data_IF_969014856622
#
_entry.id   IF_969014856622
#
_cell.length_a   1.000
_cell.length_b   1.000
_cell.length_c   1.000
_cell.angle_alpha   90.00
_cell.angle_beta   90.00
_cell.angle_gamma   90.00
#
_symmetry.space_group_name_H-M   'P 1'
#
loop_
_entity.id
_entity.type
_entity.pdbx_description
1 polymer ?
#
# COMPACT_ATOMS: atom_id res chain seq x y z
N UNK A 1 24.98 8.52 22.13
CA UNK A 1 24.51 6.92 21.19
C UNK A 1 26.07 6.87 19.93
N UNK A 2 26.30 5.39 20.28
CA UNK A 2 27.13 5.29 19.40
C UNK A 2 26.94 5.34 17.90
N UNK A 3 27.55 5.77 17.36
CA UNK A 3 27.13 5.78 15.54
C UNK A 3 27.33 4.61 14.90
N UNK A 4 25.61 3.62 14.18
CA UNK A 4 25.72 3.06 13.74
C UNK A 4 26.25 2.74 12.77
N UNK A 5 27.29 1.26 12.37
CA UNK A 5 28.16 0.89 11.18
C UNK A 5 28.03 -0.28 10.64
N UNK A 6 27.72 -0.33 9.31
CA UNK A 6 27.07 -1.38 8.97
C UNK A 6 28.31 -2.08 8.03
N UNK A 7 28.45 -3.35 8.22
CA UNK A 7 29.40 -4.13 7.17
C UNK A 7 28.85 -3.82 6.13
N UNK A 8 27.37 -4.02 5.29
CA UNK A 8 26.81 -3.77 3.90
C UNK A 8 26.32 -2.78 3.82
N UNK A 9 26.64 -1.42 3.14
CA UNK A 9 26.11 0.07 2.87
C UNK A 9 26.16 -0.13 1.60
N UNK A 10 25.38 1.15 0.98
CA UNK A 10 25.02 1.83 -0.27
C UNK A 10 24.66 3.11 -0.50
N UNK A 11 24.81 3.34 -1.09
CA UNK A 11 24.22 5.20 -2.05
C UNK A 11 22.50 4.72 -1.87
N UNK A 12 22.02 6.26 -1.16
CA UNK A 12 20.66 6.27 -0.82
C UNK A 12 20.58 8.15 -1.22
N UNK A 13 19.79 8.06 -2.47
CA UNK A 13 19.54 9.58 -2.43
C UNK A 13 18.18 10.21 -1.53
N UNK A 14 18.21 11.31 -1.26
CA UNK A 14 17.03 11.99 0.07
C UNK A 14 16.88 13.52 -0.89
N UNK A 15 15.87 13.12 -0.90
CA UNK A 15 15.19 15.07 -0.86
C UNK A 15 14.12 15.11 -0.18
N UNK A 16 14.64 16.44 1.01
CA UNK A 16 13.85 16.83 2.15
C UNK A 16 13.15 17.96 1.70
N UNK A 17 12.13 17.81 2.13
CA UNK A 17 10.88 18.65 1.82
C UNK A 17 10.90 19.73 3.52
N UNK A 18 10.31 20.93 3.35
CA UNK A 18 10.45 21.34 4.94
C UNK A 18 8.67 21.21 5.56
N UNK A 19 7.73 20.80 4.91
CA UNK A 19 6.67 20.47 5.28
C UNK A 19 5.58 18.87 4.13
N UNK A 20 4.79 19.04 4.16
CA UNK A 20 3.72 17.92 3.63
C UNK A 20 3.50 19.10 2.49
N UNK A 21 3.11 20.16 2.92
CA UNK A 21 2.51 21.11 2.00
C UNK A 21 3.60 21.99 0.92
N UNK A 22 4.92 21.68 1.36
CA UNK A 22 6.17 21.95 -0.23
C UNK A 22 5.93 21.56 -0.88
N UNK A 23 5.55 22.29 -1.98
CA UNK A 23 6.24 21.70 -3.72
C UNK A 23 7.12 22.13 -4.24
N UNK A 24 7.75 22.57 -3.72
CA UNK A 24 9.64 22.47 -4.25
C UNK A 24 10.52 22.00 -2.54
N UNK A 25 11.56 21.46 -3.01
CA UNK A 25 12.30 20.89 -1.77
C UNK A 25 13.22 21.58 -1.23
N UNK A 26 14.02 21.33 -0.24
CA UNK A 26 14.83 22.08 1.33
C UNK A 26 16.10 21.86 0.73
N UNK A 27 16.36 20.82 0.61
CA UNK A 27 17.88 19.95 0.44
C UNK A 27 17.75 18.88 -0.20
N UNK A 28 18.54 18.37 -1.37
CA UNK A 28 18.93 17.34 -2.28
C UNK A 28 20.35 16.74 -1.61
N UNK A 29 20.47 15.53 -1.06
CA UNK A 29 21.79 14.57 -0.63
C UNK A 29 21.81 13.17 -1.20
N UNK A 30 23.40 13.02 -1.80
CA UNK A 30 23.06 11.22 -1.65
C UNK A 30 23.72 11.19 -0.59
N UNK A 31 23.64 10.26 0.33
CA UNK A 31 24.10 9.75 1.66
C UNK A 31 24.46 8.74 1.75
N UNK A 32 25.25 7.72 2.64
CA UNK A 32 24.83 6.25 2.43
C UNK A 32 23.73 6.18 3.29
N UNK A 33 23.53 4.49 3.00
CA UNK A 33 22.34 3.59 4.11
C UNK A 33 22.80 3.74 5.76
N UNK A 34 23.75 3.51 5.70
CA UNK A 34 24.02 3.51 7.38
C UNK A 34 23.62 5.19 7.83
N UNK A 35 24.12 6.25 7.32
CA UNK A 35 23.99 7.39 7.57
C UNK A 35 22.41 7.33 7.79
N UNK A 36 21.30 7.29 6.98
CA UNK A 36 20.24 7.13 7.23
C UNK A 36 19.46 6.38 8.03
N UNK A 37 20.06 5.02 8.58
CA UNK A 37 19.64 4.52 9.78
C UNK A 37 20.17 5.18 10.46
N UNK A 38 21.32 5.69 10.70
CA UNK A 38 21.64 6.75 12.16
C UNK A 38 21.02 7.98 12.29
N UNK A 39 20.19 8.55 11.28
CA UNK A 39 19.19 9.89 11.23
C UNK A 39 18.41 9.40 11.65
N UNK A 40 17.45 8.40 11.21
CA UNK A 40 16.34 7.94 11.78
C UNK A 40 16.47 7.29 12.95
N UNK A 41 17.19 6.86 13.71
CA UNK A 41 17.36 6.19 15.04
C UNK A 41 16.78 7.15 16.40
N UNK A 42 17.13 8.31 16.03
CA UNK A 42 16.66 9.13 16.89
C UNK A 42 16.18 10.13 16.57
N UNK A 43 14.39 10.42 17.20
CA UNK A 43 13.64 10.96 16.61
C UNK A 43 13.76 12.50 17.43
N UNK A 44 13.41 13.51 17.04
CA UNK A 44 13.45 14.69 17.30
C UNK A 44 11.88 14.46 18.57
N UNK A 45 11.86 15.31 19.28
CA UNK A 45 10.46 15.85 20.28
C UNK A 45 9.51 16.84 19.96
N UNK A 46 8.53 17.02 19.25
CA UNK A 46 7.65 17.83 18.82
C UNK A 46 6.16 17.68 18.76
N UNK A 47 5.61 18.27 19.08
CA UNK A 47 3.59 18.12 19.32
C UNK A 47 3.02 18.36 17.89
N UNK A 48 3.69 18.23 16.84
CA UNK A 48 3.30 18.02 15.78
C UNK A 48 4.56 17.01 14.41
N UNK A 49 3.42 15.60 13.81
CA UNK A 49 4.44 14.76 12.94
C UNK A 49 5.25 14.88 12.13
N UNK A 50 5.37 16.29 11.47
CA UNK A 50 6.00 17.28 10.29
C UNK A 50 7.37 18.09 10.92
N UNK A 51 7.33 18.25 12.60
CA UNK A 51 7.87 19.33 13.05
C UNK A 51 9.79 18.81 12.31
N UNK A 52 10.00 18.33 11.53
CA UNK A 52 11.24 17.47 10.99
C UNK A 52 11.07 17.71 9.54
N UNK A 53 10.06 18.13 9.09
CA UNK A 53 9.56 18.19 7.47
C UNK A 53 9.74 16.20 6.95
N UNK A 54 9.16 16.04 5.78
CA UNK A 54 9.19 14.65 4.82
C UNK A 54 10.83 14.69 4.39
N UNK A 55 10.85 13.56 3.62
CA UNK A 55 11.58 13.07 2.81
C UNK A 55 11.13 12.07 1.87
N UNK A 56 11.93 12.04 0.19
CA UNK A 56 11.19 11.10 -0.66
C UNK A 56 12.75 10.24 -0.56
N UNK A 57 13.04 9.05 -0.75
CA UNK A 57 14.45 8.53 -0.83
C UNK A 57 14.80 8.11 -2.58
N UNK A 58 14.90 8.53 -3.07
CA UNK A 58 15.46 8.90 -4.21
C UNK A 58 15.50 9.71 -5.49
N UNK A 59 14.93 10.37 -6.64
CA UNK A 59 15.09 11.62 -6.97
C UNK A 59 13.47 11.93 -7.55
N UNK A 60 13.17 13.20 -8.10
CA UNK A 60 12.21 13.94 -8.52
C UNK A 60 12.82 15.11 -9.67
N UNK A 61 11.91 15.58 -10.71
CA UNK A 61 12.09 16.09 -12.12
C UNK A 61 11.59 17.52 -11.07
N UNK A 62 11.90 18.65 -11.78
CA UNK A 62 11.24 19.66 -11.67
C UNK A 62 10.49 19.77 -12.40
N UNK A 63 9.25 20.41 -12.14
CA UNK A 63 7.47 20.76 -12.79
C UNK A 63 6.80 22.23 -12.57
N UNK A 64 6.34 22.32 -13.26
CA UNK A 64 5.13 23.29 -13.59
C UNK A 64 3.77 23.27 -12.66
N UNK A 65 2.94 23.80 -12.18
CA UNK A 65 2.02 23.74 -12.00
C UNK A 65 0.81 24.20 -12.84
N UNK A 66 -0.59 24.11 -12.62
CA UNK A 66 -1.65 24.46 -13.30
C UNK A 66 -1.49 25.71 -13.89
N UNK A 67 -0.69 26.46 -13.10
CA UNK A 67 -1.30 28.60 -13.63
C UNK A 67 0.24 28.22 -13.62
N UNK A 68 1.57 27.73 -14.05
CA UNK A 68 2.85 27.76 -15.23
C UNK A 68 4.19 28.12 -13.75
N UNK A 69 3.37 27.87 -12.74
CA UNK A 69 4.27 28.38 -11.38
C UNK A 69 5.69 26.84 -11.39
N UNK A 70 7.12 27.72 -11.60
CA UNK A 70 8.09 26.46 -11.57
C UNK A 70 8.38 25.80 -9.78
N UNK A 71 8.53 24.83 -9.64
CA UNK A 71 8.87 24.00 -8.73
C UNK A 71 9.69 23.14 -8.54
N UNK A 72 10.65 23.03 -8.03
CA UNK A 72 12.17 22.60 -7.95
C UNK A 72 11.18 20.77 -7.32
N UNK A 73 11.84 19.97 -7.79
CA UNK A 73 11.88 18.28 -7.33
C UNK A 73 10.17 18.02 -6.93
N UNK A 74 9.59 18.60 -7.98
CA UNK A 74 8.04 18.94 -7.82
C UNK A 74 7.66 17.31 -7.36
N UNK A 75 6.37 17.05 -6.44
CA UNK A 75 6.39 15.96 -5.95
C UNK A 75 5.00 15.68 -6.81
N UNK A 76 5.01 14.25 -7.72
CA UNK A 76 4.40 13.77 -8.45
C UNK A 76 4.51 12.65 -9.17
N UNK A 77 3.44 11.89 -9.09
CA UNK A 77 3.76 10.30 -9.40
C UNK A 77 4.94 10.68 -10.71
N UNK A 78 4.68 11.30 -11.93
CA UNK A 78 5.25 11.36 -13.48
C UNK A 78 6.42 11.92 -13.21
N UNK A 79 6.96 12.55 -11.59
CA UNK A 79 8.39 13.66 -11.51
C UNK A 79 8.95 12.45 -11.17
N UNK A 80 8.60 11.49 -10.54
CA UNK A 80 9.45 10.73 -9.92
C UNK A 80 11.02 9.76 -11.27
N UNK A 81 12.00 10.40 -10.75
CA UNK A 81 13.25 9.53 -11.60
C UNK A 81 13.76 8.35 -11.53
N UNK A 82 14.01 8.08 -9.66
CA UNK A 82 13.63 6.51 -9.32
C UNK A 82 14.12 6.93 -7.94
N UNK A 83 13.81 5.43 -7.11
CA UNK A 83 13.76 5.23 -5.79
C UNK A 83 15.05 4.36 -5.95
N UNK A 84 15.23 4.48 -4.28
CA UNK A 84 16.80 3.75 -3.98
C UNK A 84 16.41 2.98 -2.93
N UNK A 85 15.18 3.18 -1.98
CA UNK A 85 14.59 2.81 -0.73
C UNK A 85 12.80 2.50 -0.76
N UNK A 86 12.57 1.20 -0.95
CA UNK A 86 11.38 0.89 -0.78
C UNK A 86 10.56 1.31 0.77
N UNK A 87 9.39 1.92 0.50
CA UNK A 87 9.25 2.64 2.18
C UNK A 87 7.60 1.67 2.15
N UNK A 88 7.66 1.20 3.28
CA UNK A 88 6.05 0.15 3.69
C UNK A 88 5.78 0.96 5.23
N UNK A 89 4.27 1.64 4.91
CA UNK A 89 3.97 1.65 6.52
C UNK A 89 2.08 1.22 6.78
N UNK A 90 3.03 0.83 7.32
CA UNK A 90 2.15 -0.45 8.46
C UNK A 90 1.21 0.12 9.78
N UNK A 91 -0.21 0.12 9.58
CA UNK A 91 -0.79 0.99 10.59
C UNK A 91 -2.05 0.00 11.22
N UNK A 92 -2.06 -0.96 10.41
CA UNK A 92 -3.46 -1.88 11.35
C UNK A 92 -2.49 -3.37 11.56
N UNK A 93 -1.63 -2.95 12.42
CA UNK A 93 -1.24 -4.21 12.65
C UNK A 93 -1.99 -4.59 14.64
N UNK A 94 -1.92 -5.86 14.55
CA UNK A 94 -2.56 -6.51 16.04
C UNK A 94 -1.68 -6.32 16.96
N UNK A 95 -0.04 -6.44 16.92
CA UNK A 95 0.82 -6.62 17.90
C UNK A 95 2.48 -6.34 17.13
N UNK A 96 2.94 -5.27 17.57
CA UNK A 96 4.34 -4.71 16.94
C UNK A 96 5.24 -6.80 16.80
N UNK A 97 4.85 -6.74 17.44
CA UNK A 97 5.96 -8.57 17.49
C UNK A 97 5.72 -9.45 16.44
N UNK A 98 4.45 -9.11 16.31
CA UNK A 98 3.89 -10.34 14.68
C UNK A 98 4.59 -9.82 13.32
N UNK A 99 4.72 -8.33 13.70
CA UNK A 99 5.19 -7.83 12.34
C UNK A 99 6.81 -8.14 12.11
N UNK A 100 7.31 -7.87 13.12
CA UNK A 100 8.78 -7.65 13.46
C UNK A 100 9.27 -9.34 13.05
N UNK A 101 8.80 -10.07 13.69
CA UNK A 101 9.04 -11.81 13.62
C UNK A 101 8.65 -12.18 11.91
N UNK A 102 8.04 -11.44 11.23
CA UNK A 102 7.78 -11.32 9.93
C UNK A 102 8.93 -11.08 9.01
N UNK A 103 8.43 -9.79 9.33
CA UNK A 103 9.95 -9.00 8.80
C UNK A 103 11.03 -9.80 8.61
N UNK A 104 11.36 -10.34 10.16
CA UNK A 104 13.16 -10.65 10.27
C UNK A 104 12.97 -12.44 9.67
N UNK A 105 12.13 -12.73 9.50
CA UNK A 105 12.12 -14.19 8.80
C UNK A 105 12.05 -13.94 7.31
N UNK A 106 10.98 -12.95 6.66
CA UNK A 106 11.06 -12.78 4.85
C UNK A 106 12.33 -12.13 4.94
N UNK A 107 12.77 -11.30 5.71
CA UNK A 107 14.09 -10.44 4.82
C UNK A 107 15.53 -10.64 5.99
N UNK A 108 15.60 -12.35 6.33
CA UNK A 108 16.39 -12.34 6.81
C UNK A 108 17.77 -12.41 6.69
N UNK A 109 18.13 -12.27 5.09
CA UNK A 109 19.23 -12.18 4.45
C UNK A 109 19.29 -10.70 3.62
N UNK A 110 18.84 -9.99 4.02
CA UNK A 110 18.54 -8.26 3.80
C UNK A 110 18.69 -7.38 4.69
N UNK A 111 19.31 -6.00 4.42
CA UNK A 111 19.62 -4.76 5.18
C UNK A 111 17.82 -3.91 5.08
N UNK A 112 17.45 -4.12 5.75
CA UNK A 112 16.42 -2.85 6.60
C UNK A 112 16.32 -2.62 7.75
N UNK A 113 15.45 -1.30 7.99
CA UNK A 113 15.31 -0.83 9.12
C UNK A 113 14.02 -0.49 9.47
N UNK A 114 13.75 -0.61 10.80
CA UNK A 114 11.94 0.34 10.66
C UNK A 114 11.89 1.18 12.08
N UNK A 115 11.33 1.76 12.12
CA UNK A 115 10.91 3.01 13.49
C UNK A 115 9.26 2.82 13.85
N UNK A 116 8.69 2.99 14.98
CA UNK A 116 7.06 3.70 15.06
C UNK A 116 7.22 4.86 14.69
N UNK A 117 5.85 5.11 14.19
CA UNK A 117 5.40 6.55 13.58
C UNK A 117 4.80 7.27 14.79
N UNK A 118 4.59 8.62 14.33
CA UNK A 118 4.40 9.49 15.73
C UNK A 118 3.29 9.29 16.43
N UNK A 119 2.39 8.44 15.91
CA UNK A 119 0.87 8.09 16.27
C UNK A 119 0.62 6.61 17.14
N UNK A 120 1.98 5.89 16.84
CA UNK A 120 2.60 4.83 17.62
C UNK A 120 1.85 4.39 18.85
N UNK A 121 1.18 3.33 19.43
CA UNK A 121 0.74 3.15 20.85
C UNK A 121 0.95 1.54 20.56
N UNK A 122 1.00 0.88 21.93
CA UNK A 122 1.08 -0.23 22.12
C UNK A 122 -0.22 -1.15 21.70
N UNK A 123 -1.22 -0.50 21.71
CA UNK A 123 -2.62 -1.09 21.72
C UNK A 123 -2.96 -1.03 20.18
N UNK A 124 -2.00 0.39 19.51
CA UNK A 124 -2.60 0.35 18.10
C UNK A 124 -0.72 0.55 17.26
N UNK A 125 -0.27 -0.28 16.97
CA UNK A 125 1.03 -0.12 17.00
C UNK A 125 1.07 -0.01 14.98
N UNK A 126 2.21 1.01 15.24
CA UNK A 126 2.20 1.56 13.70
C UNK A 126 3.49 1.79 13.69
N UNK A 127 3.95 1.48 12.51
CA UNK A 127 5.64 0.94 12.06
C UNK A 127 5.72 1.61 10.68
N UNK A 128 6.86 2.09 10.19
CA UNK A 128 7.35 2.25 8.97
C UNK A 128 8.75 1.45 8.79
N UNK A 129 8.32 0.59 7.67
CA UNK A 129 9.73 -0.45 7.13
C UNK A 129 10.72 0.34 5.88
N UNK A 130 11.68 0.29 5.60
CA UNK A 130 12.14 0.84 5.22
C UNK A 130 13.55 -0.35 4.59
N UNK A 131 13.60 -0.31 3.63
CA UNK A 131 14.36 -1.58 2.57
C UNK A 131 15.51 -0.68 1.71
N UNK A 132 16.60 -0.66 1.77
CA UNK A 132 17.26 -0.30 0.35
C UNK A 132 17.89 -1.02 -0.44
N UNK A 133 17.75 -0.42 -1.95
CA UNK A 133 17.99 -0.80 -2.79
C UNK A 133 19.68 -1.04 -3.28
N UNK A 134 20.27 -1.89 -4.27
CA UNK A 134 21.70 -2.27 -4.67
C UNK A 134 21.18 -1.00 -6.45
N UNK A 135 20.13 -0.83 -6.71
CA UNK A 135 20.08 -0.16 -7.94
C UNK A 135 18.75 0.63 -7.72
N UNK A 136 18.73 1.85 -8.77
CA UNK A 136 17.34 2.69 -9.03
C UNK A 136 16.95 1.84 -9.84
N UNK A 137 15.13 2.51 -9.04
CA UNK A 137 13.91 1.71 -9.70
C UNK A 137 13.39 2.86 -10.10
N UNK A 138 12.50 2.38 -11.35
CA UNK A 138 10.83 3.39 -11.82
C UNK A 138 10.41 3.51 -10.92
N UNK A 139 9.00 4.52 -10.73
CA UNK A 139 7.82 4.77 -10.20
C UNK A 139 6.94 3.46 -10.51
N UNK A 140 7.24 2.82 -11.69
CA UNK A 140 5.83 1.63 -11.76
C UNK A 140 6.94 0.52 -11.28
N UNK A 141 8.01 0.14 -11.20
CA UNK A 141 8.89 -0.49 -10.04
C UNK A 141 8.81 -0.72 -8.67
N UNK A 142 8.76 0.74 -8.29
CA UNK A 142 8.55 1.08 -6.79
C UNK A 142 7.35 0.14 -6.45
N UNK A 143 5.65 0.63 -7.27
CA UNK A 143 4.69 -0.38 -7.39
C UNK A 143 4.41 -1.62 -7.18
N UNK A 144 5.64 -2.01 -8.13
CA UNK A 144 5.55 -3.36 -8.61
C UNK A 144 5.78 -4.03 -6.77
N UNK A 145 7.06 -3.61 -6.62
CA UNK A 145 7.70 -4.23 -5.43
C UNK A 145 7.40 -4.28 -3.92
N UNK A 146 6.69 -2.84 -4.22
CA UNK A 146 5.76 -2.33 -2.61
C UNK A 146 4.76 -3.55 -2.81
N UNK A 147 4.16 -4.30 -3.56
CA UNK A 147 3.20 -5.39 -3.62
C UNK A 147 4.33 -6.48 -3.58
N UNK A 148 4.99 -6.81 -4.18
CA UNK A 148 5.92 -8.36 -4.05
C UNK A 148 6.16 -8.14 -2.61
N UNK A 149 6.73 -7.15 -1.49
CA UNK A 149 7.05 -7.11 -0.59
C UNK A 149 6.15 -7.35 0.65
N UNK A 150 4.74 -6.94 0.83
CA UNK A 150 3.64 -6.78 0.97
C UNK A 150 2.99 -8.51 1.53
N UNK A 151 2.95 -9.04 0.13
CA UNK A 151 2.58 -9.78 -0.23
C UNK A 151 4.08 -11.19 0.63
N UNK A 152 5.05 -10.82 0.17
CA UNK A 152 6.12 -11.87 1.16
C UNK A 152 6.03 -11.42 2.71
N UNK A 153 5.71 -10.65 3.37
CA UNK A 153 5.82 -10.09 4.85
C UNK A 153 4.46 -10.67 5.19
N UNK A 154 3.19 -10.66 4.33
CA UNK A 154 1.79 -11.20 4.53
C UNK A 154 1.20 -10.11 5.69
N UNK A 155 1.35 -9.09 5.68
CA UNK A 155 0.91 -8.12 6.47
C UNK A 155 0.37 -7.15 5.65
N UNK A 156 -1.17 -5.99 5.07
CA UNK A 156 -0.87 -5.27 4.73
C UNK A 156 -0.46 -4.03 4.94
N UNK A 157 -0.02 -3.33 3.68
CA UNK A 157 -0.09 -2.08 3.85
C UNK A 157 -0.83 -0.83 3.73
N UNK A 158 -0.32 0.57 4.55
CA UNK A 158 -1.08 1.26 4.07
C UNK A 158 -1.55 1.84 2.63
N UNK A 159 -2.37 2.31 1.82
CA UNK A 159 -2.44 2.00 0.19
C UNK A 159 -1.39 3.23 -0.11
N UNK A 160 -1.06 4.77 0.68
CA UNK A 160 -0.30 5.36 0.31
C UNK A 160 1.21 5.01 0.24
N UNK A 161 1.39 3.65 0.41
CA UNK A 161 2.97 2.96 0.56
C UNK A 161 3.29 2.65 -0.94
N UNK A 162 1.97 2.56 -1.80
CA UNK A 162 1.86 2.50 -2.89
C UNK A 162 2.83 3.71 -4.40
N UNK A 163 2.43 4.60 -3.59
CA UNK A 163 2.60 6.11 -4.22
C UNK A 163 4.28 6.58 -4.16
N UNK A 164 4.81 6.25 -5.18
CA UNK A 164 5.71 6.42 -5.81
C UNK A 164 6.44 7.70 -5.57
N UNK A 165 5.85 9.04 -4.94
CA UNK A 165 5.83 10.74 -4.75
C UNK A 165 5.84 10.77 -3.45
N UNK A 166 4.81 9.96 -2.21
CA UNK A 166 4.91 9.86 -1.08
C UNK A 166 5.84 10.13 -0.24
N UNK A 167 6.10 11.43 0.32
CA UNK A 167 6.78 11.66 1.05
C UNK A 167 6.72 11.11 2.24
N UNK A 168 7.89 10.63 3.07
CA UNK A 168 7.66 10.24 4.51
C UNK A 168 7.93 11.11 5.63
N UNK A 169 7.08 11.38 6.73
CA UNK A 169 7.79 12.08 8.02
C UNK A 169 8.65 11.82 8.05
N UNK A 170 9.79 12.37 8.32
CA UNK A 170 11.20 12.08 9.48
C UNK A 170 10.35 11.77 11.22
N UNK A 171 11.05 10.94 11.57
CA UNK A 171 11.07 10.32 13.07
C UNK A 171 11.05 11.67 14.01
N UNK A 172 9.77 12.16 14.65
CA UNK A 172 9.75 13.00 15.58
C UNK A 172 8.47 12.14 16.57
N UNK A 173 8.66 12.18 17.80
CA UNK A 173 8.23 11.85 19.22
C UNK A 173 7.38 12.87 20.14
N UNK A 174 6.04 12.58 20.43
CA UNK A 174 5.16 13.65 21.31
C UNK A 174 5.94 14.44 22.02
N UNK A 175 6.45 13.15 23.12
CA UNK A 175 7.37 13.94 24.34
C UNK A 175 7.91 12.70 24.61
N UNK A 176 8.77 12.64 25.77
CA UNK A 176 10.25 12.29 26.21
C UNK A 176 9.64 10.90 26.60
N UNK A 177 8.43 10.28 27.24
CA UNK A 177 7.70 9.63 27.34
C UNK A 177 7.09 8.61 26.69
N UNK A 178 6.86 8.90 25.21
CA UNK A 178 6.21 8.64 23.73
C UNK A 178 7.14 7.53 23.65
N UNK A 179 6.75 6.25 23.39
CA UNK A 179 7.78 5.25 22.78
C UNK A 179 7.94 5.12 21.83
N UNK A 180 9.09 5.42 21.10
CA UNK A 180 9.95 5.24 19.72
C UNK A 180 11.01 3.72 20.25
N UNK A 181 10.55 2.85 19.39
CA UNK A 181 11.17 1.42 19.02
C UNK A 181 12.23 1.57 17.35
N UNK A 182 12.77 1.33 17.04
CA UNK A 182 13.53 1.60 16.25
C UNK A 182 14.36 -0.06 16.10
N UNK A 183 14.95 -0.68 15.05
CA UNK A 183 15.63 -1.91 14.87
C UNK A 183 15.79 -2.06 13.40
N UNK A 184 16.83 -2.37 13.04
CA UNK A 184 17.63 -2.58 11.69
C UNK A 184 18.14 -3.85 11.74
N UNK A 185 18.54 -4.40 10.36
CA UNK A 185 19.42 -5.35 10.08
C UNK A 185 20.37 -4.87 9.32
N UNK A 186 21.59 -5.39 9.61
CA UNK A 186 22.76 -5.47 8.92
C UNK A 186 23.19 -6.58 8.26
N UNK A 187 22.76 -6.59 6.68
CA UNK A 187 23.08 -8.19 6.14
C UNK A 187 23.04 -7.46 4.13
N UNK A 188 23.26 -8.09 3.64
CA UNK A 188 23.42 -7.73 1.79
C UNK A 188 22.18 -6.63 1.80
N UNK A 189 22.53 -6.16 0.84
CA UNK A 189 21.35 -4.88 0.08
C UNK A 189 20.69 -5.59 -1.04
N UNK A 190 18.97 -5.41 -0.49
CA UNK A 190 17.90 -6.05 -1.42
C UNK A 190 18.68 -5.67 -3.16
N UNK A 191 18.64 -6.93 -4.04
CA UNK A 191 19.08 -6.60 -5.21
C UNK A 191 17.77 -6.55 -5.90
N UNK A 192 17.90 -5.78 -7.16
CA UNK A 192 16.58 -5.72 -8.21
C UNK A 192 16.20 -7.10 -8.84
N UNK A 193 17.35 -8.09 -9.15
CA UNK A 193 16.86 -9.30 -9.48
C UNK A 193 16.58 -10.23 -8.51
N UNK A 194 16.51 -10.18 -7.45
CA UNK A 194 15.81 -10.78 -6.05
C UNK A 194 14.37 -10.46 -6.23
N UNK A 195 13.98 -8.92 -6.24
CA UNK A 195 12.61 -8.78 -6.59
C UNK A 195 11.85 -9.39 -7.95
N UNK A 196 12.33 -9.12 -8.62
CA UNK A 196 12.39 -9.85 -9.87
C UNK A 196 11.64 -10.58 -10.14
N UNK A 197 12.51 -12.15 -9.08
CA UNK A 197 12.26 -13.36 -9.05
C UNK A 197 11.06 -13.52 -7.91
N UNK A 198 10.97 -12.87 -6.84
CA UNK A 198 9.74 -13.08 -6.14
C UNK A 198 8.75 -12.71 -6.68
N UNK A 199 8.61 -11.39 -7.57
CA UNK A 199 7.23 -11.00 -8.78
C UNK A 199 6.96 -12.26 -9.78
N UNK A 200 8.23 -13.00 -9.92
CA UNK A 200 7.94 -13.49 -11.13
C UNK A 200 7.02 -15.36 -10.41
N UNK A 201 7.98 -15.92 -9.29
CA UNK A 201 7.13 -16.19 -8.23
C UNK A 201 5.43 -16.17 -7.88
N UNK A 202 5.30 -14.58 -7.85
CA UNK A 202 4.51 -14.06 -6.88
C UNK A 202 2.79 -14.78 -8.12
N UNK A 203 3.70 -13.79 -9.61
CA UNK A 203 2.24 -14.21 -10.55
C UNK A 203 2.21 -15.56 -10.72
N UNK A 204 3.44 -16.93 -10.42
CA UNK A 204 3.01 -18.10 -10.80
C UNK A 204 1.99 -18.91 -10.04
N UNK A 205 2.41 -18.49 -8.42
CA UNK A 205 1.42 -18.41 -7.47
C UNK A 205 -0.38 -18.45 -8.36
N UNK A 206 -0.57 -16.52 -8.60
CA UNK A 206 -1.83 -16.16 -9.00
C UNK A 206 -2.00 -17.24 -10.06
N UNK A 207 -1.05 -17.49 -10.85
CA UNK A 207 -2.06 -18.17 -12.51
C UNK A 207 -2.22 -19.50 -11.65
N UNK A 208 -1.40 -20.41 -10.74
CA UNK A 208 -1.90 -21.50 -10.39
C UNK A 208 -3.14 -21.48 -9.37
N UNK A 209 -3.78 -20.05 -8.45
CA UNK A 209 -4.54 -20.42 -7.78
C UNK A 209 -5.83 -20.18 -8.45
N UNK A 210 -5.54 -19.09 -9.69
CA UNK A 210 -6.66 -18.66 -10.36
C UNK A 210 -6.50 -20.11 -11.76
N UNK A 211 -6.28 -21.17 -12.14
CA UNK A 211 -6.38 -22.34 -12.77
C UNK A 211 -7.33 -22.90 -11.52
N UNK A 212 -7.52 -23.33 -10.07
CA UNK A 212 -8.74 -23.92 -9.77
C UNK A 212 -9.51 -22.31 -9.31
N UNK A 213 -9.73 -21.59 -9.69
CA UNK A 213 -10.48 -20.58 -9.94
C UNK A 213 -11.09 -19.85 -10.89
N UNK A 214 -11.75 -20.64 -12.14
CA UNK A 214 -12.68 -20.18 -12.70
C UNK A 214 -13.95 -20.54 -11.63
N UNK A 215 -14.41 -19.02 -11.58
CA UNK A 215 -15.99 -19.77 -10.52
C UNK A 215 -16.20 -21.02 -12.07
N UNK A 216 -16.79 -22.11 -11.25
CA UNK A 216 -17.56 -23.07 -11.76
C UNK A 216 -18.72 -22.25 -12.67
N UNK A 217 -18.55 -22.37 -14.34
CA UNK A 217 -19.68 -21.06 -14.98
C UNK A 217 -20.72 -22.02 -14.28
N UNK A 218 -21.55 -21.17 -13.49
CA UNK A 218 -23.01 -20.76 -12.25
C UNK A 218 -23.95 -21.54 -13.51
N UNK A 219 -24.19 -22.72 -13.20
CA UNK A 219 -25.00 -23.76 -14.11
C UNK A 219 -26.70 -23.08 -14.32
N UNK A 220 -27.27 -23.83 -14.78
CA UNK A 220 -28.08 -23.65 -14.60
C UNK A 220 -29.21 -24.16 -13.28
N UNK A 221 -29.04 -25.15 -12.75
CA UNK A 221 -29.12 -25.18 -11.27
C UNK A 221 -29.11 -24.13 -10.24
N UNK A 222 -27.83 -23.61 -10.69
CA UNK A 222 -27.34 -22.19 -9.52
C UNK A 222 -28.49 -21.23 -9.63
N UNK A 223 -28.25 -21.18 -10.95
CA UNK A 223 -29.48 -19.97 -11.33
C UNK A 223 -31.67 -20.43 -10.99
N UNK A 224 -31.67 -21.64 -11.11
CA UNK A 224 -32.87 -22.10 -10.81
C UNK A 224 -33.40 -21.95 -9.37
N UNK A 225 -32.07 -22.30 -8.73
CA UNK A 225 -31.87 -22.19 -6.72
C UNK A 225 -31.71 -20.50 -6.45
N UNK A 226 -31.71 -19.82 -7.43
CA UNK A 226 -31.68 -18.02 -6.65
C UNK A 226 -32.78 -17.20 -7.84
N UNK A 227 -33.69 -17.99 -8.49
CA UNK A 227 -34.64 -16.84 -9.89
C UNK A 227 -35.39 -16.23 -8.97
N UNK A 228 -36.08 -16.95 -7.68
CA UNK A 228 -37.12 -16.60 -6.85
C UNK A 228 -37.15 -15.81 -5.40
N UNK A 229 -35.56 -15.27 -5.01
CA UNK A 229 -35.14 -14.79 -3.70
C UNK A 229 -34.42 -15.68 -3.46
N UNK A 230 -33.64 -15.55 -2.70
CA UNK A 230 -32.60 -16.09 -1.34
C UNK A 230 -33.24 -15.80 0.16
N UNK A 231 -32.91 -16.96 0.96
CA UNK A 231 -32.92 -16.16 2.32
C UNK A 231 -31.84 -15.82 2.37
N UNK A 232 -31.67 -15.18 4.51
CA UNK A 232 -31.20 -14.55 5.08
C UNK A 232 -29.52 -14.95 4.57
N UNK A 233 -28.32 -14.11 4.53
CA UNK A 233 -26.28 -14.53 4.75
C UNK A 233 -26.26 -14.53 3.16
N UNK A 234 -27.35 -14.64 2.30
CA UNK A 234 -26.96 -14.77 0.61
C UNK A 234 -27.60 -13.90 -0.08
N UNK A 235 -28.35 -13.12 0.35
CA UNK A 235 -28.96 -11.85 -0.20
C UNK A 235 -27.63 -11.48 -1.14
N UNK A 236 -26.91 -10.45 -0.39
CA UNK A 236 -25.94 -9.58 -1.44
C UNK A 236 -25.09 -10.19 -2.52
N UNK A 237 -24.35 -11.47 -1.95
CA UNK A 237 -23.37 -12.45 -2.97
C UNK A 237 -24.30 -12.78 -3.87
N UNK A 238 -25.21 -12.98 -4.12
CA UNK A 238 -26.68 -13.20 -4.96
C UNK A 238 -26.86 -12.42 -5.36
N UNK A 239 -27.54 -11.63 -5.08
CA UNK A 239 -27.66 -9.57 -6.07
C UNK A 239 -26.49 -9.72 -7.08
N UNK A 240 -25.05 -9.39 -6.66
CA UNK A 240 -23.97 -9.07 -6.68
C UNK A 240 -23.61 -9.83 -8.03
N UNK A 241 -23.91 -11.36 -8.08
CA UNK A 241 -23.59 -12.02 -8.81
C UNK A 241 -24.86 -11.83 -10.28
N UNK A 242 -26.12 -11.33 -9.84
CA UNK A 242 -27.16 -11.31 -10.75
C UNK A 242 -26.95 -9.95 -11.38
N UNK A 243 -26.79 -8.72 -10.59
CA UNK A 243 -26.29 -7.71 -11.42
C UNK A 243 -25.00 -7.66 -12.58
N UNK A 244 -24.19 -8.06 -11.93
CA UNK A 244 -22.40 -8.81 -12.70
C UNK A 244 -22.99 -9.78 -14.03
N UNK A 245 -23.74 -10.61 -14.26
CA UNK A 245 -23.86 -11.55 -15.22
C UNK A 245 -25.04 -10.50 -15.80
N UNK A 246 -25.95 -10.09 -15.53
CA UNK A 246 -26.48 -9.16 -16.67
C UNK A 246 -26.17 -8.12 -17.07
N UNK A 247 -25.15 -6.89 -16.66
CA UNK A 247 -24.74 -5.95 -16.99
C UNK A 247 -23.54 -6.64 -18.13
N UNK A 248 -22.31 -7.39 -17.95
CA UNK A 248 -22.07 -8.57 -19.04
C UNK A 248 -22.25 -8.81 -19.91
N UNK A 249 -23.76 -9.32 -20.00
CA UNK A 249 -24.16 -9.58 -21.49
C UNK A 249 -24.71 -8.62 -21.72
N UNK A 250 -24.95 -7.39 -21.72
CA UNK A 250 -24.95 -5.97 -22.20
C UNK A 250 -26.63 -6.01 -22.17
N UNK A 251 -27.22 -6.21 -21.00
CA UNK A 251 -28.68 -5.88 -20.87
C UNK A 251 -29.14 -4.40 -20.37
N UNK A 252 -29.58 -3.87 -21.22
CA UNK A 252 -29.90 -2.59 -20.65
C UNK A 252 -30.04 -2.05 -19.11
N UNK A 253 -29.40 -1.18 -18.87
CA UNK A 253 -28.95 -0.51 -17.16
C UNK A 253 -30.62 -0.34 -16.58
N UNK A 254 -31.41 -0.17 -17.19
CA UNK A 254 -32.93 0.09 -16.57
C UNK A 254 -33.60 -1.25 -15.97
N UNK A 255 -33.50 -1.98 -17.13
CA UNK A 255 -33.99 -3.41 -17.20
C UNK A 255 -32.94 -4.49 -16.29
N UNK A 256 -32.04 -4.07 -15.48
CA UNK A 256 -31.04 -4.77 -15.02
C UNK A 256 -31.33 -4.40 -13.47
N UNK A 257 -31.98 -2.92 -13.25
CA UNK A 257 -32.01 -2.68 -12.07
C UNK A 257 -33.58 -2.81 -11.65
N UNK A 258 -34.30 -2.83 -12.32
CA UNK A 258 -36.21 -3.12 -12.08
C UNK A 258 -35.93 -4.93 -12.07
N UNK A 259 -35.30 -5.66 -12.93
CA UNK A 259 -35.35 -7.15 -12.93
C UNK A 259 -34.59 -7.58 -11.00
N UNK A 260 -33.37 -7.18 -11.19
CA UNK A 260 -33.02 -6.92 -9.67
C UNK A 260 -33.45 -6.36 -8.27
N UNK A 261 -34.31 -5.30 -8.35
CA UNK A 261 -35.21 -4.87 -7.31
C UNK A 261 -36.37 -6.12 -7.20
N UNK A 262 -36.90 -6.35 -8.37
CA UNK A 262 -37.97 -7.37 -8.58
C UNK A 262 -37.85 -8.82 -7.44
N UNK A 263 -36.57 -8.94 -8.21
CA UNK A 263 -35.67 -9.97 -7.27
C UNK A 263 -35.52 -10.33 -5.54
N UNK A 264 -35.34 -8.85 -5.66
CA UNK A 264 -35.00 -8.56 -4.05
C UNK A 264 -36.23 -8.62 -3.72
N UNK A 265 -37.48 -8.24 -3.64
CA UNK A 265 -38.38 -8.07 -3.02
C UNK A 265 -38.88 -9.72 -3.22
N UNK A 266 -38.39 -10.45 -3.92
CA UNK A 266 -38.77 -11.94 -3.94
C UNK A 266 -37.80 -12.68 -2.24
N UNK A 267 -36.83 -12.07 -1.95
CA UNK A 267 -35.77 -12.64 -0.83
C UNK A 267 -36.55 -12.46 0.52
N UNK A 268 -36.04 -13.13 1.09
CA UNK A 268 -37.09 -13.29 2.79
C UNK A 268 -36.24 -13.31 3.99
N UNK A 269 -35.98 -12.20 4.56
CA UNK A 269 -36.48 -10.83 4.11
C UNK A 269 -35.79 -9.92 3.16
N UNK A 270 -36.02 -9.34 2.50
CA UNK A 270 -35.60 -8.46 1.64
C UNK A 270 -34.74 -8.00 1.74
N UNK A 271 -33.59 -7.38 1.05
CA UNK A 271 -32.47 -6.11 1.54
C UNK A 271 -33.36 -4.44 1.50
N UNK A 272 -32.72 -4.10 2.12
CA UNK A 272 -33.40 -2.55 2.41
C UNK A 272 -33.04 -1.92 1.02
N UNK A 273 -34.05 -0.79 0.68
CA UNK A 273 -33.93 -0.16 -0.42
C UNK A 273 -32.27 0.82 -0.51
N UNK A 274 -31.83 0.65 0.68
CA UNK A 274 -30.30 1.35 0.90
C UNK A 274 -29.25 0.63 0.76
N UNK A 275 -29.46 -0.77 1.14
CA UNK A 275 -28.09 -1.60 0.75
C UNK A 275 -29.07 -2.50 -0.58
N UNK A 276 -29.69 -2.56 -1.29
CA UNK A 276 -29.72 -2.81 -2.58
C UNK A 276 -29.32 -1.40 -3.77
N UNK A 277 -29.43 -0.30 -3.51
CA UNK A 277 -28.84 0.70 -4.18
C UNK A 277 -27.32 0.84 -4.20
N UNK A 278 -26.83 0.52 -2.51
CA UNK A 278 -25.11 1.02 -2.65
C UNK A 278 -24.77 -0.31 -3.01
N UNK A 279 -25.52 -1.83 -3.44
CA UNK A 279 -24.80 -3.11 -4.19
C UNK A 279 -24.69 -2.77 -5.47
N UNK A 280 -25.93 -2.23 -5.99
CA UNK A 280 -26.19 -1.65 -7.39
C UNK A 280 -24.92 -1.16 -8.10
N UNK A 281 -24.92 0.08 -7.31
CA UNK A 281 -23.95 1.11 -7.65
C UNK A 281 -22.51 0.68 -7.99
N UNK A 282 -22.12 0.15 -6.62
CA UNK A 282 -21.01 -0.77 -6.54
C UNK A 282 -20.46 -1.22 -7.89
N UNK A 283 -21.44 -2.27 -8.45
CA UNK A 283 -21.43 -3.17 -9.55
C UNK A 283 -21.45 -2.51 -10.26
N UNK A 284 -21.96 -1.43 -10.81
CA UNK A 284 -22.45 -1.04 -11.87
C UNK A 284 -21.46 0.00 -12.07
N UNK A 285 -20.80 0.82 -11.66
CA UNK A 285 -19.90 1.32 -11.35
C UNK A 285 -18.14 0.97 -11.88
N UNK A 286 -18.13 -0.42 -11.32
CA UNK A 286 -17.32 -1.50 -11.81
C UNK A 286 -17.11 -1.81 -13.04
N UNK A 287 -18.41 -2.12 -13.50
CA UNK A 287 -18.40 -2.99 -14.85
C UNK A 287 -18.63 -1.96 -16.31
N UNK A 288 -18.32 -0.53 -15.52
CA UNK A 288 -18.36 0.59 -16.73
C UNK A 288 -17.22 1.24 -16.32
N UNK A 289 -16.14 0.76 -16.12
CA UNK A 289 -14.87 1.33 -15.90
C UNK A 289 -14.08 0.62 -17.26
#
# INVERSE_FOLDING_TARGET
>A
MNEIKLEYDTHVSVVHYESLHSRSFKSFSMSKWSKLINKLSVPIEANYKYARGVAIYGDMKDDTDENGNEYKKYRKDENVIYRDVLVLDYDDIPKLRILHDAITETLKGVSWMYHTTFNHRTESPRVRLYIALNEHISADEYRKYTKVLESKIGHPVDEGSYQPSRAMALPVKKSNDSIYIFKYNDAPILSVETLEEWSKELKSQYKESNKFKYPKRRDNEFWKSIAFGVSTGNRNQMLTSLIGVLLNRRVPDPLVYAYCFMWNENCNPPLSSREFNTTFESIYKREHR
#
